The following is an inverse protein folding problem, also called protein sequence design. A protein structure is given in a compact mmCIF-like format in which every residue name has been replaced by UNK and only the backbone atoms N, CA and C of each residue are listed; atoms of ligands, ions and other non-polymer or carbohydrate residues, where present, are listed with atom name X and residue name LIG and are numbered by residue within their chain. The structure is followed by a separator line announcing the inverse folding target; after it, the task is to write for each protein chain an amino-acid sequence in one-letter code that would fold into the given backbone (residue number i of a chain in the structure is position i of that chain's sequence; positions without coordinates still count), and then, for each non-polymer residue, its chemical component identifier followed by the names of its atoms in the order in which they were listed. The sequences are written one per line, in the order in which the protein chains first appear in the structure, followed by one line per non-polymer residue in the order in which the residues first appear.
data_IF_495380535543
#
_entry.id   IF_495380535543
#
_cell.length_a   1.000
_cell.length_b   1.000
_cell.length_c   1.000
_cell.angle_alpha   90.00
_cell.angle_beta   90.00
_cell.angle_gamma   90.00
#
_symmetry.space_group_name_H-M   'P 1'
#
loop_
_entity.id
_entity.type
_entity.pdbx_description
1 polymer ?
#
# COMPACT_ATOMS: atom_id res chain seq x y z
N UNK A 1 1.50 -69.87 9.59
CA UNK A 1 0.81 -68.99 10.63
C UNK A 1 1.49 -67.99 11.39
N UNK A 2 1.24 -66.75 11.13
CA UNK A 2 1.73 -65.52 11.66
C UNK A 2 3.05 -65.21 12.42
N UNK A 3 3.72 -64.62 12.19
CA UNK A 3 4.40 -62.74 12.49
C UNK A 3 4.71 -63.02 14.03
N UNK A 4 5.97 -62.66 13.96
CA UNK A 4 6.14 -61.33 15.17
C UNK A 4 7.77 -60.56 14.70
N UNK A 5 6.83 -59.59 14.24
CA UNK A 5 8.31 -58.15 13.84
C UNK A 5 9.66 -58.64 14.65
N UNK A 6 10.48 -58.29 14.01
CA UNK A 6 12.11 -58.03 14.35
C UNK A 6 12.22 -56.34 15.17
N UNK A 7 12.71 -56.55 16.49
CA UNK A 7 12.92 -55.75 17.13
C UNK A 7 14.53 -55.45 16.78
N UNK A 8 15.19 -54.72 15.67
CA UNK A 8 16.82 -55.16 15.92
C UNK A 8 16.74 -53.33 15.47
N UNK A 9 17.35 -52.61 16.62
CA UNK A 9 17.83 -51.24 17.47
C UNK A 9 18.86 -51.29 16.06
N UNK A 10 18.28 -50.25 15.24
CA UNK A 10 19.77 -49.33 14.30
C UNK A 10 19.43 -48.21 14.93
N UNK A 11 20.29 -48.37 15.82
CA UNK A 11 21.38 -47.52 16.88
C UNK A 11 21.87 -46.55 15.62
N UNK A 12 21.34 -45.04 15.26
CA UNK A 12 21.69 -44.72 14.39
C UNK A 12 23.37 -44.32 14.54
N UNK A 13 23.90 -44.82 13.43
CA UNK A 13 25.21 -44.50 12.99
C UNK A 13 25.56 -43.24 12.82
N UNK A 14 25.72 -42.32 13.96
CA UNK A 14 26.08 -41.05 13.91
C UNK A 14 27.56 -40.64 13.73
N UNK A 15 28.04 -40.79 12.10
CA UNK A 15 29.16 -40.56 11.71
C UNK A 15 29.17 -39.19 11.56
N UNK A 16 30.25 -39.04 12.59
CA UNK A 16 30.83 -37.06 12.22
C UNK A 16 31.23 -37.07 10.94
N UNK A 17 29.96 -36.11 10.26
CA UNK A 17 30.58 -35.61 8.63
C UNK A 17 30.12 -34.14 9.14
N UNK A 18 30.89 -33.19 9.97
CA UNK A 18 31.09 -32.05 10.16
C UNK A 18 31.20 -31.55 8.57
N UNK A 19 30.62 -31.45 7.42
CA UNK A 19 30.90 -30.72 6.32
C UNK A 19 29.47 -29.95 6.27
N UNK A 20 28.82 -29.24 7.33
CA UNK A 20 28.35 -28.46 7.17
C UNK A 20 28.16 -27.03 6.29
N UNK A 21 27.47 -26.76 4.81
CA UNK A 21 27.61 -25.66 4.19
C UNK A 21 26.87 -24.97 4.70
N UNK A 22 27.80 -23.67 5.47
CA UNK A 22 27.02 -22.69 5.65
C UNK A 22 26.53 -21.56 5.40
N UNK A 23 26.30 -21.84 4.05
CA UNK A 23 25.47 -20.96 3.27
C UNK A 23 23.84 -21.83 3.59
N UNK A 24 24.06 -23.06 3.89
CA UNK A 24 22.76 -24.00 4.18
C UNK A 24 22.15 -23.50 5.25
N UNK A 25 22.97 -23.67 5.87
CA UNK A 25 22.83 -23.26 7.81
C UNK A 25 22.35 -21.36 7.96
N UNK A 26 22.61 -20.85 7.41
CA UNK A 26 22.22 -19.41 6.96
C UNK A 26 21.16 -19.37 6.51
N UNK A 27 20.79 -20.23 5.63
CA UNK A 27 19.66 -19.84 4.83
C UNK A 27 18.29 -20.63 5.57
N UNK A 28 18.60 -21.58 6.73
CA UNK A 28 17.34 -22.42 7.22
C UNK A 28 16.72 -21.21 8.27
N UNK A 29 17.77 -20.31 8.76
CA UNK A 29 17.50 -18.97 9.70
C UNK A 29 16.93 -18.37 9.12
N UNK A 30 17.27 -17.81 8.18
CA UNK A 30 16.97 -16.11 7.37
C UNK A 30 15.62 -16.68 6.23
N UNK A 31 15.65 -18.13 6.03
CA UNK A 31 14.08 -17.81 4.55
C UNK A 31 13.03 -17.67 6.12
N UNK A 32 12.89 -18.43 6.87
CA UNK A 32 11.70 -18.31 8.15
C UNK A 32 11.67 -16.80 9.07
N UNK A 33 12.76 -16.12 8.83
CA UNK A 33 12.91 -14.42 9.23
C UNK A 33 11.63 -13.44 8.10
N UNK A 34 12.41 -14.09 6.54
CA UNK A 34 11.95 -13.57 5.69
C UNK A 34 10.95 -13.86 5.46
N UNK A 35 10.13 -14.89 4.67
CA UNK A 35 9.17 -14.68 4.57
C UNK A 35 7.54 -14.14 5.60
N UNK A 36 7.87 -13.97 6.32
CA UNK A 36 6.87 -13.14 7.51
C UNK A 36 7.00 -11.39 7.00
N UNK A 37 8.47 -11.15 7.03
CA UNK A 37 8.86 -9.66 6.52
C UNK A 37 8.08 -9.73 5.31
N UNK A 38 8.31 -10.25 3.87
CA UNK A 38 8.18 -10.50 3.14
C UNK A 38 6.09 -10.25 2.85
N UNK A 39 5.61 -11.11 3.37
CA UNK A 39 3.94 -11.28 4.02
C UNK A 39 3.58 -9.84 4.05
N UNK A 40 4.58 -9.29 5.08
CA UNK A 40 4.01 -8.31 5.97
C UNK A 40 4.14 -7.12 5.14
N UNK A 41 5.27 -7.41 3.82
CA UNK A 41 5.03 -6.06 3.03
C UNK A 41 4.37 -6.20 1.97
N UNK A 42 3.93 -6.87 1.30
CA UNK A 42 2.52 -7.60 0.44
C UNK A 42 1.41 -6.90 1.30
N UNK A 43 0.72 -6.98 2.32
CA UNK A 43 0.16 -6.84 2.91
C UNK A 43 -0.47 -5.24 3.35
N UNK A 44 0.90 -4.65 3.15
CA UNK A 44 0.72 -3.15 3.82
C UNK A 44 1.07 -2.46 1.98
N UNK A 45 1.61 -3.24 0.96
CA UNK A 45 1.32 -1.99 -0.14
C UNK A 45 0.27 -1.80 -0.81
N UNK A 46 -0.95 -2.36 -0.32
CA UNK A 46 -2.23 -1.84 -1.16
C UNK A 46 -2.80 -0.20 -0.45
N UNK A 47 -2.28 -0.54 1.18
CA UNK A 47 -2.98 0.75 1.69
C UNK A 47 -2.05 2.07 1.52
N UNK A 48 -0.36 1.69 1.70
CA UNK A 48 0.38 2.53 0.81
C UNK A 48 0.25 3.22 -0.72
N UNK A 49 -0.39 2.49 -1.84
CA UNK A 49 -0.77 2.61 -2.94
C UNK A 49 -2.07 3.56 -2.82
N UNK A 50 -3.49 3.42 -1.97
CA UNK A 50 -4.02 4.15 -1.73
C UNK A 50 -3.97 5.57 -0.90
N UNK A 51 -2.65 5.92 -0.30
CA UNK A 51 -2.24 7.15 0.22
C UNK A 51 -2.03 7.51 -0.76
N UNK A 52 -1.02 6.87 -1.98
CA UNK A 52 -0.62 7.89 -2.84
C UNK A 52 -1.66 8.29 -3.96
N UNK A 53 -2.45 7.19 -3.98
CA UNK A 53 -3.69 7.55 -4.98
C UNK A 53 -4.39 8.93 -4.36
N UNK A 54 -4.81 9.09 -3.31
CA UNK A 54 -5.32 10.02 -2.85
C UNK A 54 -4.76 11.29 -2.56
N UNK A 55 -3.43 11.55 -2.32
CA UNK A 55 -2.16 12.57 -2.67
C UNK A 55 -2.50 13.40 -3.74
N UNK A 56 -2.43 12.32 -5.00
CA UNK A 56 -2.53 12.56 -5.97
C UNK A 56 -3.67 13.09 -6.89
N UNK A 57 -4.84 12.32 -6.12
CA UNK A 57 -6.39 13.33 -6.24
C UNK A 57 -6.29 14.60 -5.60
N UNK A 58 -5.80 14.77 -4.24
CA UNK A 58 -6.01 16.12 -3.58
C UNK A 58 -4.70 16.98 -4.39
N UNK A 59 -3.42 16.73 -4.89
CA UNK A 59 -2.87 17.81 -5.97
C UNK A 59 -3.69 17.99 -7.18
N UNK A 60 -4.30 16.85 -8.03
CA UNK A 60 -4.96 17.27 -8.94
C UNK A 60 -6.44 18.26 -8.98
N UNK A 61 -6.97 18.07 -7.82
CA UNK A 61 -8.10 19.33 -7.44
C UNK A 61 -7.89 20.32 -7.51
N UNK A 62 -6.42 20.46 -6.11
CA UNK A 62 -6.00 22.28 -6.40
C UNK A 62 -5.88 22.32 -7.61
N UNK A 63 -5.08 21.72 -8.33
CA UNK A 63 -4.67 21.83 -10.00
C UNK A 63 -5.57 22.45 -10.59
N UNK A 64 -7.03 21.56 -10.86
CA UNK A 64 -7.96 21.88 -11.10
C UNK A 64 -8.79 23.62 -10.59
N UNK A 65 -8.56 23.79 -9.54
CA UNK A 65 -9.38 25.00 -8.55
C UNK A 65 -8.26 25.98 -9.18
N UNK A 66 -7.17 26.26 -9.04
CA UNK A 66 -6.10 27.41 -9.21
C UNK A 66 -6.09 27.73 -10.64
N UNK A 67 -6.57 26.91 -12.25
CA UNK A 67 -6.46 27.15 -13.46
C UNK A 67 -7.86 27.47 -13.77
N UNK A 68 -8.63 27.85 -12.79
CA UNK A 68 -10.17 28.42 -13.18
C UNK A 68 -9.91 29.64 -13.35
N UNK A 69 -10.50 30.21 -13.71
CA UNK A 69 -10.74 31.94 -14.13
C UNK A 69 -12.08 32.21 -13.38
N UNK A 70 -12.61 31.46 -11.95
CA UNK A 70 -12.90 32.03 -11.26
C UNK A 70 -13.26 31.12 -10.18
N UNK A 71 -13.72 31.58 -8.90
CA UNK A 71 -13.58 30.75 -7.55
C UNK A 71 -14.59 29.92 -7.96
N UNK A 72 -16.35 29.87 -8.36
CA UNK A 72 -17.41 29.31 -8.12
C UNK A 72 -17.20 28.45 -9.51
N UNK A 73 -16.40 28.74 -10.42
CA UNK A 73 -15.82 27.82 -11.58
C UNK A 73 -14.68 26.57 -11.36
N UNK A 74 -14.01 27.18 -9.86
CA UNK A 74 -13.17 26.59 -9.13
C UNK A 74 -13.52 24.99 -8.52
N UNK A 75 -15.25 25.74 -7.96
CA UNK A 75 -15.66 24.52 -7.23
C UNK A 75 -16.39 23.41 -7.67
N UNK A 76 -16.82 23.85 -8.97
CA UNK A 76 -17.69 23.07 -10.05
C UNK A 76 -16.25 21.97 -10.68
N UNK A 77 -15.15 22.62 -10.79
CA UNK A 77 -14.22 21.83 -11.33
C UNK A 77 -13.55 21.07 -10.38
N UNK A 78 -13.97 21.00 -8.75
CA UNK A 78 -13.21 20.28 -8.20
C UNK A 78 -13.97 19.01 -7.85
N UNK A 79 -15.67 19.66 -7.88
CA UNK A 79 -16.56 18.57 -7.99
C UNK A 79 -16.50 17.82 -8.90
N UNK A 80 -16.38 18.17 -9.97
CA UNK A 80 -16.41 17.08 -11.10
C UNK A 80 -15.16 16.65 -10.99
N UNK A 81 -13.86 16.46 -10.66
CA UNK A 81 -12.97 15.98 -10.55
C UNK A 81 -13.25 14.36 -9.49
N UNK A 82 -13.63 15.22 -7.99
CA UNK A 82 -13.89 14.15 -6.84
C UNK A 82 -15.46 13.34 -7.55
N UNK A 83 -16.41 13.65 -8.06
CA UNK A 83 -17.07 12.82 -8.88
C UNK A 83 -16.92 11.71 -9.78
N UNK A 84 -15.70 11.89 -10.86
CA UNK A 84 -15.08 11.63 -11.56
C UNK A 84 -14.65 10.16 -11.06
N UNK A 85 -13.35 10.52 -9.92
CA UNK A 85 -12.71 9.87 -9.03
C UNK A 85 -13.62 8.58 -8.84
N UNK A 86 -14.69 9.17 -7.82
CA UNK A 86 -15.77 8.39 -7.37
C UNK A 86 -16.39 7.11 -7.74
N UNK A 87 -16.53 7.48 -9.10
CA UNK A 87 -17.27 7.02 -10.07
C UNK A 87 -15.95 5.54 -10.68
N UNK A 88 -14.93 6.06 -10.98
CA UNK A 88 -14.33 4.77 -11.17
C UNK A 88 -13.87 4.23 -9.97
N UNK A 89 -13.75 4.75 -9.31
CA UNK A 89 -13.60 3.75 -7.66
C UNK A 89 -14.56 3.26 -6.96
N UNK A 90 -15.57 3.68 -7.52
CA UNK A 90 -16.97 2.61 -7.33
C UNK A 90 -17.39 1.56 -7.61
N UNK A 91 -16.85 1.27 -8.75
CA UNK A 91 -16.63 -0.43 -9.56
C UNK A 91 -16.01 -1.22 -8.55
N UNK A 92 -15.27 -0.94 -7.70
CA UNK A 92 -14.82 -1.80 -6.49
C UNK A 92 -15.37 -1.84 -5.34
N UNK A 93 -16.84 -1.28 -5.17
CA UNK A 93 -17.72 -1.78 -4.16
C UNK A 93 -17.57 -0.67 -3.17
N UNK A 94 -16.82 0.38 -3.30
CA UNK A 94 -17.10 1.32 -2.04
C UNK A 94 -17.32 2.57 -2.69
N UNK A 95 -18.78 3.18 -2.33
CA UNK A 95 -18.86 4.53 -3.02
C UNK A 95 -17.99 5.50 -2.03
N UNK A 96 -16.84 6.35 -2.32
CA UNK A 96 -16.85 7.24 -1.64
C UNK A 96 -16.97 8.44 -1.79
N UNK A 97 -17.30 9.20 -0.93
CA UNK A 97 -18.39 10.48 -0.40
C UNK A 97 -16.75 11.16 -0.01
N UNK A 98 -16.23 12.15 -1.06
CA UNK A 98 -15.55 13.28 -0.69
C UNK A 98 -15.66 14.59 -0.10
N UNK A 99 -15.67 15.19 1.44
CA UNK A 99 -15.72 15.90 1.45
C UNK A 99 -14.33 16.93 1.65
N UNK A 100 -14.54 18.08 1.45
CA UNK A 100 -13.34 19.03 1.22
C UNK A 100 -13.36 20.55 1.41
N UNK A 101 -12.28 20.87 1.75
CA UNK A 101 -12.53 22.06 2.73
C UNK A 101 -11.25 22.99 1.52
N UNK A 102 -11.67 24.55 1.56
CA UNK A 102 -10.19 25.13 0.92
C UNK A 102 -10.15 26.27 1.48
N UNK A 103 -8.59 26.42 1.63
CA UNK A 103 -7.91 27.26 2.88
C UNK A 103 -7.27 28.31 1.67
N UNK A 104 -7.41 29.38 1.68
CA UNK A 104 -6.35 30.65 1.14
C UNK A 104 -5.81 31.23 1.97
N UNK A 105 -4.12 31.56 1.66
CA UNK A 105 -3.72 31.90 2.72
C UNK A 105 -3.51 33.73 2.17
N UNK A 106 -4.21 34.14 1.22
CA UNK A 106 -4.37 35.49 0.54
C UNK A 106 -6.09 35.72 0.23
N UNK A 107 -5.97 37.36 0.14
CA UNK A 107 -7.30 37.61 0.40
C UNK A 107 -8.50 37.48 -1.29
N UNK A 108 -7.62 37.13 -2.01
CA UNK A 108 -8.50 36.04 -2.94
C UNK A 108 -7.30 34.67 -3.35
N UNK A 109 -8.25 33.80 -3.85
CA UNK A 109 -7.83 32.58 -3.48
C UNK A 109 -7.16 32.52 -5.23
N UNK A 110 -7.05 33.18 -6.22
CA UNK A 110 -6.51 32.79 -7.41
C UNK A 110 -5.88 34.24 -8.32
N UNK A 111 -5.00 34.86 -7.04
CA UNK A 111 -3.89 35.96 -7.36
C UNK A 111 -2.67 35.13 -7.32
N UNK A 112 -1.42 35.73 -8.54
CA UNK A 112 -0.19 35.30 -8.28
C UNK A 112 0.19 35.63 -6.94
N UNK A 113 0.93 34.10 -6.47
CA UNK A 113 1.85 34.30 -4.97
C UNK A 113 0.54 34.14 -3.66
N UNK A 114 -0.24 33.75 -4.08
CA UNK A 114 -1.68 33.11 -3.16
C UNK A 114 -0.88 31.57 -2.90
N UNK A 115 -1.56 31.40 -1.45
CA UNK A 115 -1.11 29.68 -1.40
C UNK A 115 -2.61 29.41 -0.66
N UNK A 116 -2.68 28.25 -1.70
CA UNK A 116 -4.23 26.97 -1.67
C UNK A 116 -3.71 25.97 -0.89
N UNK A 117 -4.82 25.62 0.18
CA UNK A 117 -4.49 24.11 0.66
C UNK A 117 -6.08 23.76 0.94
N UNK A 118 -6.06 22.24 0.76
CA UNK A 118 -7.34 21.52 0.33
C UNK A 118 -7.24 20.25 1.57
#
# INVERSE_FOLDING_TARGET
MSEKAGYENRESKRSDREEGSAVVEFVLIATPLFLPALLFFMAMQNTAMEEIRVQNLARQTVRAFVTADSVTQGHQRIKYVLDRYSEIESKNQKRYGFTYNLSCGGERCLTPGSRVKI
#
